data_IF_964761684157
#
_entry.id   IF_964761684157
#
_cell.length_a   1.000
_cell.length_b   1.000
_cell.length_c   1.000
_cell.angle_alpha   90.00
_cell.angle_beta   90.00
_cell.angle_gamma   90.00
#
_symmetry.space_group_name_H-M   'P 1'
#
loop_
_entity.id
_entity.type
_entity.pdbx_description
1 polymer ?
#
# COMPACT_ATOMS: atom_id res chain seq x y z
N UNK A 1 -2.92 8.93 29.98
CA UNK A 1 -1.38 8.36 28.96
C UNK A 1 -1.36 7.27 28.85
N UNK A 2 -2.46 6.15 28.32
CA UNK A 2 -2.26 4.93 28.18
C UNK A 2 -3.51 4.63 27.73
N UNK A 3 -4.55 5.37 27.11
CA UNK A 3 -5.81 5.23 26.55
C UNK A 3 -6.46 5.38 24.91
N UNK A 4 -5.54 5.61 23.96
CA UNK A 4 -5.51 5.91 22.66
C UNK A 4 -5.83 4.64 21.89
N UNK A 5 -5.48 3.26 22.67
CA UNK A 5 -5.32 1.80 22.31
C UNK A 5 -6.84 1.13 21.77
N UNK A 6 -7.62 2.16 22.58
CA UNK A 6 -9.19 0.94 22.57
C UNK A 6 -10.80 1.94 21.96
N UNK A 7 -10.03 2.53 21.13
CA UNK A 7 -11.32 2.78 19.82
C UNK A 7 -11.00 2.95 18.27
N UNK A 8 -10.45 2.18 18.29
CA UNK A 8 -9.90 1.89 16.43
C UNK A 8 -10.26 1.13 15.92
N UNK A 9 -11.66 1.52 15.73
CA UNK A 9 -12.91 0.91 14.37
C UNK A 9 -11.63 -0.22 13.52
N UNK A 10 -12.33 -1.40 13.14
CA UNK A 10 -12.27 -2.39 12.27
C UNK A 10 -11.66 -1.47 11.02
N UNK A 11 -12.33 -0.46 10.74
CA UNK A 11 -12.22 -0.18 9.53
C UNK A 11 -11.34 1.20 9.32
N UNK A 12 -10.27 2.07 10.56
CA UNK A 12 -9.19 2.40 10.52
C UNK A 12 -7.98 1.47 11.07
N UNK A 13 -7.91 0.30 11.38
CA UNK A 13 -6.98 -0.63 11.99
C UNK A 13 -6.81 -0.85 10.36
N UNK A 14 -7.59 -1.01 9.61
CA UNK A 14 -7.24 -1.70 7.91
C UNK A 14 -6.72 -0.56 7.14
N UNK A 15 -7.17 0.64 7.20
CA UNK A 15 -6.85 1.77 6.81
C UNK A 15 -5.07 2.01 7.15
N UNK A 16 -4.81 1.88 8.14
CA UNK A 16 -3.42 1.84 8.59
C UNK A 16 -2.48 1.22 8.73
N UNK A 17 -3.24 -0.23 8.76
CA UNK A 17 -2.56 -1.78 8.12
C UNK A 17 -2.07 -1.31 6.59
N UNK A 18 -2.89 -0.76 5.91
CA UNK A 18 -3.09 -0.43 4.56
C UNK A 18 -1.58 0.52 3.93
N UNK A 19 -1.67 2.06 4.34
CA UNK A 19 -1.37 2.58 4.21
C UNK A 19 0.01 2.53 4.21
N UNK A 20 0.32 1.36 5.61
CA UNK A 20 1.55 0.91 5.84
C UNK A 20 2.23 -0.41 4.81
N UNK A 21 1.17 -0.69 4.59
CA UNK A 21 2.02 -2.05 3.06
C UNK A 21 2.00 -1.04 2.16
N UNK A 22 1.37 -0.12 1.91
CA UNK A 22 1.70 0.45 0.45
C UNK A 22 2.98 1.24 1.04
N UNK A 23 2.96 1.96 1.91
CA UNK A 23 4.67 2.66 2.10
C UNK A 23 5.63 1.40 1.85
N UNK A 24 5.73 0.42 2.52
CA UNK A 24 6.41 -0.66 3.02
C UNK A 24 7.02 -1.25 0.91
N UNK A 25 5.96 -1.33 0.22
CA UNK A 25 6.17 -1.54 -1.30
C UNK A 25 6.84 -0.56 -1.95
N UNK A 26 6.44 0.36 -1.72
CA UNK A 26 7.05 1.99 -2.50
C UNK A 26 8.52 2.02 -1.68
N UNK A 27 8.84 1.70 -0.43
CA UNK A 27 10.30 1.13 -0.25
C UNK A 27 10.81 0.05 -0.85
N UNK A 28 10.03 -0.88 -0.95
CA UNK A 28 10.96 -2.06 -1.32
C UNK A 28 11.33 -1.60 -2.87
N UNK A 29 10.07 -1.50 -3.85
CA UNK A 29 10.56 -0.76 -4.73
C UNK A 29 11.93 -0.04 -5.15
N UNK A 30 11.66 1.40 -4.33
CA UNK A 30 12.91 2.20 -4.25
C UNK A 30 14.13 1.90 -4.09
N UNK A 31 13.92 0.81 -3.29
CA UNK A 31 15.70 0.01 -3.03
C UNK A 31 16.06 -0.85 -4.25
N UNK A 32 15.28 -1.86 -4.67
CA UNK A 32 15.50 -2.56 -5.12
C UNK A 32 15.48 -2.33 -7.34
N UNK A 33 13.84 -1.54 -7.58
CA UNK A 33 14.34 -0.81 -8.48
C UNK A 33 14.94 -0.33 -8.85
N UNK A 34 16.13 0.98 -9.07
CA UNK A 34 16.89 1.86 -9.54
C UNK A 34 18.22 1.28 -10.55
N UNK A 35 18.36 -0.28 -9.80
CA UNK A 35 19.02 -0.62 -10.96
C UNK A 35 18.86 -1.65 -12.09
N UNK A 36 17.88 -1.77 -11.96
CA UNK A 36 16.61 -2.24 -13.30
C UNK A 36 15.89 -1.56 -13.96
N UNK A 37 16.29 0.38 -14.47
CA UNK A 37 15.80 0.82 -14.60
C UNK A 37 14.37 1.21 -16.38
N UNK A 38 15.23 -0.07 -17.00
CA UNK A 38 14.48 -0.34 -17.90
C UNK A 38 13.56 -1.46 -17.01
N UNK A 39 12.37 -1.04 -16.61
CA UNK A 39 11.60 -1.47 -16.15
C UNK A 39 10.44 -2.23 -17.25
N UNK A 40 10.73 -3.23 -17.38
CA UNK A 40 9.79 -4.44 -18.04
C UNK A 40 8.32 -3.76 -18.45
N UNK A 41 7.35 -3.30 -19.64
CA UNK A 41 6.24 -3.23 -19.58
C UNK A 41 4.96 -4.13 -18.79
N UNK A 42 5.67 -5.06 -18.61
CA UNK A 42 4.92 -6.13 -17.93
C UNK A 42 4.60 -5.95 -16.20
N UNK A 43 5.82 -5.13 -15.49
CA UNK A 43 6.17 -4.91 -14.42
C UNK A 43 5.42 -3.77 -14.24
N UNK A 44 5.20 -2.73 -14.98
CA UNK A 44 4.73 -1.52 -14.97
C UNK A 44 3.03 -2.01 -14.71
N UNK A 45 2.84 -2.59 -15.82
CA UNK A 45 1.71 -3.23 -15.64
C UNK A 45 0.85 -3.78 -14.28
N UNK A 46 1.71 -4.58 -13.62
CA UNK A 46 1.26 -5.16 -12.47
C UNK A 46 1.46 -4.20 -10.95
N UNK A 47 2.41 -3.71 -11.29
CA UNK A 47 2.35 -2.37 -10.46
C UNK A 47 1.14 -1.34 -10.25
N UNK A 48 0.47 -1.06 -11.53
CA UNK A 48 -0.70 0.02 -12.08
C UNK A 48 -1.64 -0.81 -11.66
N UNK A 49 -1.62 -2.34 -11.74
CA UNK A 49 -2.82 -3.29 -11.10
C UNK A 49 -3.11 -3.22 -9.85
N UNK A 50 -2.08 -3.58 -9.12
CA UNK A 50 -1.75 -3.50 -7.80
C UNK A 50 -2.39 -2.02 -6.91
N UNK A 51 -2.03 -0.67 -7.85
CA UNK A 51 -2.14 0.13 -6.81
C UNK A 51 -3.83 1.04 -7.12
N UNK A 52 -4.34 0.18 -8.32
CA UNK A 52 -5.94 0.25 -8.90
C UNK A 52 -6.64 -1.04 -7.91
N UNK A 53 -6.35 -2.07 -7.82
CA UNK A 53 -7.03 -3.13 -6.41
C UNK A 53 -6.91 -2.34 -5.41
N UNK A 54 -5.98 -1.43 -4.90
CA UNK A 54 -5.30 -0.75 -3.77
C UNK A 54 -6.82 0.38 -3.77
N UNK A 55 -6.46 1.42 -4.72
CA UNK A 55 -7.70 2.04 -3.98
C UNK A 55 -9.38 1.49 -4.67
N UNK A 56 -9.72 0.82 -5.44
CA UNK A 56 -10.32 -0.06 -5.26
C UNK A 56 -10.94 -0.83 -3.72
N UNK A 57 -10.50 -1.51 -3.31
CA UNK A 57 -10.40 -1.73 -1.92
C UNK A 57 -10.64 -0.65 -0.95
N UNK A 58 -9.59 -0.09 -0.96
CA UNK A 58 -10.03 1.26 0.19
C UNK A 58 -11.48 2.01 -0.53
N UNK A 59 -11.57 1.83 -1.35
CA UNK A 59 -13.21 2.69 -1.44
C UNK A 59 -14.38 1.85 -1.08
N UNK A 60 -14.33 0.64 -1.30
CA UNK A 60 -15.26 -0.53 -0.99
C UNK A 60 -15.43 -0.58 0.83
N UNK A 61 -13.85 -0.63 0.89
CA UNK A 61 -14.24 -0.20 2.63
C UNK A 61 -14.31 1.03 3.26
N UNK A 62 -14.44 1.92 2.69
CA UNK A 62 -15.28 3.45 3.14
C UNK A 62 -16.65 3.00 2.68
#
# INVERSE_FOLDING_TARGET
>A
MLEILTSLTLREIHKIVFTGFLAFVFIYLSIKGPKNMAMPIKEFRMIQGVSLFSIVYVNWVI
#
